data_IF_639426766958
#
_entry.id   IF_639426766958
#
_cell.length_a   1.000
_cell.length_b   1.000
_cell.length_c   1.000
_cell.angle_alpha   90.00
_cell.angle_beta   90.00
_cell.angle_gamma   90.00
#
_symmetry.space_group_name_H-M   'P 1'
#
loop_
_entity.id
_entity.type
_entity.pdbx_description
1 polymer ?
#
# COMPACT_ATOMS: atom_id res chain seq x y z
N UNK A 1 27.73 9.59 7.25
CA UNK A 1 28.66 10.79 8.64
C UNK A 1 27.43 11.75 9.11
N UNK A 2 27.61 11.55 10.53
CA UNK A 2 26.23 12.52 11.53
C UNK A 2 27.34 14.30 11.43
N UNK A 3 26.26 15.03 10.65
CA UNK A 3 26.88 16.61 10.93
C UNK A 3 26.58 17.36 12.05
N UNK A 4 27.33 18.30 12.19
CA UNK A 4 27.21 19.26 13.48
C UNK A 4 25.38 19.81 13.66
N UNK A 5 24.77 19.50 12.36
CA UNK A 5 23.64 20.29 12.02
C UNK A 5 22.43 18.77 12.82
N UNK A 6 22.68 17.71 12.71
CA UNK A 6 22.12 16.69 13.29
C UNK A 6 21.77 16.52 14.31
N UNK A 7 23.25 17.11 15.00
CA UNK A 7 23.33 16.70 16.56
C UNK A 7 22.62 18.14 17.01
N UNK A 8 23.03 19.09 16.44
CA UNK A 8 21.36 20.58 17.37
C UNK A 8 19.69 20.40 16.93
N UNK A 9 20.00 19.94 15.76
CA UNK A 9 18.59 19.43 15.37
C UNK A 9 17.41 18.70 16.59
N UNK A 10 18.79 17.37 17.27
CA UNK A 10 18.44 16.48 18.21
C UNK A 10 18.69 17.18 19.72
N UNK A 11 19.11 17.70 19.67
CA UNK A 11 18.98 18.14 20.83
C UNK A 11 17.49 19.29 20.82
N UNK A 12 17.10 20.12 19.90
CA UNK A 12 15.87 20.67 19.92
C UNK A 12 14.78 20.03 20.29
N UNK A 13 14.93 18.37 19.88
CA UNK A 13 13.93 17.53 19.94
C UNK A 13 13.91 17.08 21.46
N UNK A 14 15.28 17.00 21.92
CA UNK A 14 14.97 16.18 23.43
C UNK A 14 14.75 17.40 24.06
N UNK A 15 14.92 18.53 24.21
CA UNK A 15 14.17 19.66 24.76
C UNK A 15 13.03 20.11 24.52
N UNK A 16 12.50 18.81 23.43
CA UNK A 16 10.52 19.20 23.30
C UNK A 16 10.90 21.12 22.40
N UNK A 17 11.49 21.35 21.43
CA UNK A 17 11.31 22.70 20.92
C UNK A 17 10.96 22.44 19.87
N UNK A 18 9.58 21.61 19.43
CA UNK A 18 9.05 21.42 18.22
C UNK A 18 9.01 22.74 17.29
N UNK A 19 8.21 23.59 17.49
CA UNK A 19 8.22 25.27 16.46
C UNK A 19 9.64 25.31 16.18
N UNK A 20 10.02 25.33 16.93
CA UNK A 20 11.68 25.51 16.17
C UNK A 20 12.09 24.42 15.12
N UNK A 21 12.03 23.39 15.46
CA UNK A 21 12.37 22.14 14.57
C UNK A 21 11.38 22.31 13.07
N UNK A 22 9.84 22.64 13.23
CA UNK A 22 9.17 23.06 12.37
C UNK A 22 9.36 23.99 11.48
N UNK A 23 10.01 25.27 11.94
CA UNK A 23 10.22 26.20 11.52
C UNK A 23 11.73 26.13 10.41
N UNK A 24 12.17 25.33 11.02
CA UNK A 24 13.42 24.73 10.50
C UNK A 24 13.47 23.98 9.32
N UNK A 25 12.14 22.87 9.25
CA UNK A 25 11.77 21.79 8.15
C UNK A 25 11.59 22.57 7.44
N UNK A 26 10.33 23.61 7.43
CA UNK A 26 9.66 24.57 6.33
C UNK A 26 10.72 25.30 5.83
N UNK A 27 11.76 25.78 6.01
CA UNK A 27 13.23 27.12 5.91
C UNK A 27 13.46 25.78 4.89
N UNK A 28 13.95 24.76 5.42
CA UNK A 28 15.02 23.82 4.68
C UNK A 28 14.60 23.05 3.19
N UNK A 29 13.07 23.00 3.53
CA UNK A 29 12.20 22.33 2.43
C UNK A 29 12.21 23.42 1.60
N UNK A 30 11.88 24.62 1.78
CA UNK A 30 11.38 25.61 0.97
C UNK A 30 12.90 26.40 -0.13
N UNK A 31 14.29 26.41 0.33
CA UNK A 31 15.44 26.47 -0.18
C UNK A 31 15.73 25.38 -0.84
N UNK A 32 15.43 24.10 0.05
CA UNK A 32 15.74 22.63 -1.16
C UNK A 32 15.33 22.68 -2.07
N UNK A 33 13.94 23.07 -2.61
CA UNK A 33 12.72 23.23 -3.80
C UNK A 33 13.24 24.85 -4.97
N UNK A 34 13.45 25.62 -4.11
CA UNK A 34 13.93 26.39 -5.00
C UNK A 34 15.68 26.00 -5.79
N UNK A 35 16.00 25.22 -5.47
CA UNK A 35 17.53 24.37 -5.64
C UNK A 35 17.40 23.55 -6.56
N UNK A 36 16.73 22.82 -6.34
CA UNK A 36 16.49 21.59 -6.64
C UNK A 36 15.17 20.62 -7.27
N UNK A 37 13.86 21.65 -7.04
CA UNK A 37 12.78 20.97 -7.37
C UNK A 37 12.20 19.91 -6.42
N UNK A 38 11.03 19.99 -6.44
CA UNK A 38 10.01 18.78 -5.80
C UNK A 38 10.67 17.71 -4.59
N UNK A 39 11.24 16.42 -5.62
CA UNK A 39 11.10 15.41 -5.12
C UNK A 39 12.89 15.32 -4.50
N UNK A 40 13.80 16.06 -5.11
CA UNK A 40 15.22 16.10 -4.06
C UNK A 40 14.94 17.05 -2.92
N UNK A 41 13.91 18.13 -3.15
CA UNK A 41 13.97 18.89 -1.27
C UNK A 41 13.32 17.92 -0.65
N UNK A 42 12.56 17.09 -0.89
CA UNK A 42 11.47 16.01 0.33
C UNK A 42 12.50 15.12 0.22
N UNK A 43 13.17 14.25 -0.32
CA UNK A 43 14.58 13.56 0.23
C UNK A 43 15.55 14.09 0.59
N UNK A 44 15.74 15.64 0.90
CA UNK A 44 16.70 16.31 1.56
C UNK A 44 16.39 16.60 3.38
N UNK A 45 14.71 17.01 3.14
CA UNK A 45 14.71 17.15 4.08
C UNK A 45 13.50 16.17 5.06
N UNK A 46 13.42 14.86 4.62
CA UNK A 46 12.79 13.82 5.04
C UNK A 46 13.44 13.12 6.62
N UNK A 47 14.62 12.95 6.86
CA UNK A 47 15.12 12.95 7.92
C UNK A 47 14.81 14.00 9.26
N UNK A 48 14.46 15.04 8.94
CA UNK A 48 13.63 15.87 10.02
C UNK A 48 12.10 16.03 10.26
N UNK A 49 11.38 16.14 8.52
CA UNK A 49 10.27 15.56 8.91
C UNK A 49 9.77 13.95 9.65
N UNK A 50 10.53 12.95 9.70
CA UNK A 50 10.44 11.81 9.95
C UNK A 50 10.51 12.15 11.27
N UNK A 51 11.35 12.62 11.70
CA UNK A 51 11.59 13.24 13.15
C UNK A 51 10.59 13.63 14.17
N UNK A 52 9.85 15.01 13.37
CA UNK A 52 8.57 15.48 13.59
C UNK A 52 7.44 14.86 13.72
N UNK A 53 7.21 14.09 12.38
CA UNK A 53 6.22 12.91 12.89
C UNK A 53 5.79 11.67 13.48
N UNK A 54 7.72 11.48 14.26
CA UNK A 54 7.43 10.47 15.21
C UNK A 54 7.20 10.50 16.55
N UNK A 55 7.82 11.81 16.85
CA UNK A 55 8.23 12.31 18.01
C UNK A 55 7.23 13.25 18.94
N UNK A 56 7.14 14.29 17.93
CA UNK A 56 6.38 15.51 18.07
C UNK A 56 4.88 15.13 18.88
N UNK A 57 4.48 16.01 19.70
CA UNK A 57 2.79 15.83 20.03
C UNK A 57 1.75 16.36 18.83
N UNK A 58 0.89 15.53 18.57
CA UNK A 58 0.22 15.63 17.65
C UNK A 58 -0.44 16.61 17.12
N UNK A 59 -0.72 18.01 18.39
CA UNK A 59 -0.70 18.79 17.52
C UNK A 59 0.19 20.04 16.53
N UNK A 60 1.32 19.42 16.82
CA UNK A 60 2.72 20.29 16.19
C UNK A 60 2.93 19.12 15.11
N UNK A 61 2.58 17.70 15.22
CA UNK A 61 3.25 17.49 14.03
C UNK A 61 2.28 16.95 12.89
N UNK A 62 0.95 17.62 13.13
CA UNK A 62 0.43 17.43 11.65
C UNK A 62 0.27 18.77 11.15
N UNK A 63 0.84 19.79 11.68
CA UNK A 63 1.34 21.05 11.09
C UNK A 63 2.51 20.43 9.76
N UNK A 64 3.25 19.51 9.99
CA UNK A 64 3.68 18.87 8.43
C UNK A 64 3.25 19.60 7.44
N UNK A 65 1.94 19.08 7.83
CA UNK A 65 0.87 18.94 6.51
C UNK A 65 -0.18 20.19 6.41
N UNK A 66 0.28 21.28 6.82
CA UNK A 66 -0.21 22.77 6.78
C UNK A 66 -0.18 23.30 4.84
N UNK A 67 -1.31 24.04 4.82
CA UNK A 67 -0.37 24.09 3.28
C UNK A 67 0.40 25.25 2.75
N UNK A 68 0.70 26.05 4.58
CA UNK A 68 2.32 26.32 4.24
C UNK A 68 3.44 25.85 3.78
N UNK A 69 3.53 24.68 4.17
CA UNK A 69 4.34 23.61 3.80
C UNK A 69 4.61 23.25 2.97
N UNK A 70 3.83 23.97 1.58
CA UNK A 70 4.31 23.23 0.24
C UNK A 70 3.18 22.53 -0.25
N UNK A 71 2.53 22.36 -1.89
CA UNK A 71 1.95 21.39 -2.46
C UNK A 71 2.43 19.85 -2.22
N UNK A 72 3.93 19.57 -2.34
CA UNK A 72 4.01 18.21 -2.07
C UNK A 72 4.45 17.08 -1.27
N UNK A 73 3.73 17.94 -0.19
CA UNK A 73 3.55 17.13 1.71
C UNK A 73 2.43 16.10 0.97
N UNK A 74 1.34 16.15 -0.18
CA UNK A 74 0.58 15.54 0.49
C UNK A 74 0.55 14.24 -0.72
N UNK A 75 1.22 14.80 -1.76
CA UNK A 75 1.00 13.16 -3.03
C UNK A 75 2.74 12.99 -3.10
N UNK A 76 3.04 11.77 -2.35
CA UNK A 76 4.22 10.69 -2.77
C UNK A 76 5.62 11.45 -2.61
N UNK A 77 6.35 12.36 -1.43
CA UNK A 77 6.89 12.09 -0.74
C UNK A 77 7.91 11.02 -0.51
N UNK A 78 8.46 9.90 -1.55
CA UNK A 78 9.11 9.30 -1.31
C UNK A 78 10.47 9.93 -0.28
N UNK A 79 10.03 9.51 0.56
CA UNK A 79 12.12 9.26 1.49
C UNK A 79 12.32 8.10 0.84
N UNK A 80 13.67 7.81 0.41
CA UNK A 80 13.61 6.47 -0.06
C UNK A 80 13.97 5.50 1.24
N UNK A 81 14.12 5.65 2.58
CA UNK A 81 14.20 4.43 2.84
C UNK A 81 12.96 4.98 4.35
N UNK A 82 11.87 5.79 4.52
CA UNK A 82 11.58 5.93 5.67
C UNK A 82 10.15 6.15 5.34
N UNK A 83 9.43 6.02 3.90
CA UNK A 83 8.35 6.22 3.61
C UNK A 83 7.25 7.50 3.95
N UNK A 84 6.09 7.52 4.07
CA UNK A 84 5.64 9.09 4.15
C UNK A 84 5.28 9.45 5.01
N UNK A 85 5.62 10.60 5.26
CA UNK A 85 4.86 10.71 6.79
C UNK A 85 4.30 10.72 7.04
N UNK A 86 2.95 11.20 6.70
CA UNK A 86 1.57 10.47 7.13
C UNK A 86 1.31 9.07 7.60
N UNK A 87 1.98 8.37 7.03
CA UNK A 87 1.61 7.06 7.45
C UNK A 87 2.85 6.90 9.12
N UNK A 88 4.11 7.72 8.94
CA UNK A 88 4.87 7.27 10.19
C UNK A 88 3.91 8.52 11.50
N UNK A 89 3.65 9.43 11.22
CA UNK A 89 2.43 9.82 12.39
C UNK A 89 0.99 9.34 12.52
N UNK A 90 0.68 8.45 11.21
CA UNK A 90 -0.53 7.50 11.85
C UNK A 90 -0.20 5.91 12.51
N UNK A 91 0.79 6.08 12.60
CA UNK A 91 1.79 4.94 13.57
C UNK A 91 1.83 5.47 15.07
N UNK A 92 2.15 6.68 15.12
CA UNK A 92 2.61 7.02 16.72
C UNK A 92 1.01 7.58 17.33
N UNK A 93 0.27 7.78 16.48
CA UNK A 93 -1.03 8.44 17.00
C UNK A 93 -2.59 7.74 16.75
N UNK A 94 -3.45 7.36 17.92
CA UNK A 94 -4.67 6.94 17.26
C UNK A 94 -5.39 7.77 16.44
N UNK A 95 -6.53 7.46 16.03
CA UNK A 95 -7.39 8.42 14.91
C UNK A 95 -8.07 9.40 15.74
N UNK A 96 -8.36 8.94 17.04
CA UNK A 96 -8.85 10.39 17.79
C UNK A 96 -8.44 11.45 18.50
N UNK A 97 -6.74 11.19 18.72
CA UNK A 97 -6.48 12.39 18.37
C UNK A 97 -6.07 13.17 17.21
N UNK A 98 -5.90 12.16 16.41
CA UNK A 98 -5.17 12.95 15.10
C UNK A 98 -6.85 13.39 14.41
N UNK A 99 -7.81 12.81 14.39
CA UNK A 99 -8.99 13.25 13.21
C UNK A 99 -9.67 14.67 13.72
N UNK A 100 -9.34 15.57 15.02
CA UNK A 100 -9.72 16.82 14.71
C UNK A 100 -8.57 17.74 14.56
N UNK A 101 -7.25 17.46 14.01
CA UNK A 101 -6.36 18.14 13.98
C UNK A 101 -5.80 17.92 12.29
N UNK A 102 -6.53 17.51 11.83
CA UNK A 102 -6.08 16.88 10.21
C UNK A 102 -6.43 17.45 9.76
N UNK A 103 -6.13 18.83 8.63
CA UNK A 103 -6.99 19.76 8.21
C UNK A 103 -6.98 18.99 6.27
N UNK A 104 -5.97 18.55 5.94
CA UNK A 104 -6.34 18.24 4.40
C UNK A 104 -6.66 16.68 4.43
N UNK A 105 -7.71 16.80 3.62
CA UNK A 105 -8.68 15.76 3.42
C UNK A 105 -7.93 14.56 2.76
N UNK A 106 -7.21 14.97 1.29
CA UNK A 106 -6.40 13.52 1.17
C UNK A 106 -4.95 12.86 2.28
N UNK A 107 -4.36 13.87 3.12
CA UNK A 107 -3.76 13.20 4.41
C UNK A 107 -4.87 12.62 5.42
N UNK A 108 -5.68 13.23 5.85
CA UNK A 108 -6.81 12.62 6.49
C UNK A 108 -7.68 11.53 6.25
N UNK A 109 -7.51 11.15 4.73
CA UNK A 109 -7.91 10.09 4.50
C UNK A 109 -6.58 8.77 4.62
N UNK A 110 -5.62 8.66 4.04
CA UNK A 110 -4.58 8.23 4.41
C UNK A 110 -4.16 7.46 5.83
N UNK A 111 -4.51 8.58 6.36
CA UNK A 111 -4.20 8.55 8.09
C UNK A 111 -5.26 7.61 8.34
N UNK A 112 -7.13 7.90 8.23
CA UNK A 112 -7.42 7.36 8.26
C UNK A 112 -7.46 5.45 7.91
N UNK A 113 -7.03 5.78 6.90
CA UNK A 113 -6.97 4.28 6.23
C UNK A 113 -5.55 3.28 6.82
N UNK A 114 -4.72 4.11 7.39
CA UNK A 114 -3.17 3.05 7.97
C UNK A 114 -4.40 2.95 9.56
N UNK A 115 -4.92 4.12 9.93
CA UNK A 115 -5.32 3.31 11.34
C UNK A 115 -6.18 1.82 11.71
N UNK A 116 -6.99 2.18 10.20
CA UNK A 116 -7.80 0.76 9.93
C UNK A 116 -7.08 -0.16 9.55
N UNK A 117 -5.54 -0.66 9.34
CA UNK A 117 -4.64 -1.31 9.17
C UNK A 117 -4.16 -1.64 10.35
N UNK A 118 -4.18 -0.96 10.80
CA UNK A 118 -3.51 -1.25 12.28
C UNK A 118 -4.78 -1.65 13.64
N UNK A 119 -5.40 -2.04 13.42
CA UNK A 119 -6.86 -2.84 13.65
C UNK A 119 -7.93 -1.42 14.60
N UNK A 120 -8.04 -0.17 14.16
CA UNK A 120 -8.87 0.62 14.50
C UNK A 120 -10.22 0.22 14.35
N UNK A 121 -11.31 0.38 14.27
CA UNK A 121 -12.50 0.32 14.04
C UNK A 121 -13.16 2.31 13.80
N UNK A 122 -12.92 2.63 12.79
CA UNK A 122 -13.20 3.82 12.07
C UNK A 122 -14.87 3.81 11.97
N UNK A 123 -15.82 3.08 11.52
CA UNK A 123 -16.94 3.15 10.98
C UNK A 123 -17.79 3.45 11.80
N UNK A 124 -17.75 4.00 13.22
CA UNK A 124 -18.23 4.58 14.15
C UNK A 124 -17.65 5.97 14.38
N UNK A 125 -17.79 7.20 13.85
CA UNK A 125 -17.37 9.04 14.02
C UNK A 125 -16.58 9.14 12.96
N UNK A 126 -16.08 8.43 12.14
CA UNK A 126 -15.24 9.15 10.90
C UNK A 126 -16.18 9.47 9.69
N UNK A 127 -16.09 10.26 9.26
CA UNK A 127 -16.17 10.66 7.33
C UNK A 127 -16.34 9.36 7.02
N UNK A 128 -17.41 9.04 5.93
CA UNK A 128 -17.18 7.85 5.22
C UNK A 128 -16.11 8.04 3.90
N UNK A 129 -15.44 7.45 3.57
CA UNK A 129 -14.32 6.74 2.84
C UNK A 129 -14.68 7.14 1.35
N UNK A 130 -14.51 8.29 0.67
CA UNK A 130 -15.55 8.74 -0.67
C UNK A 130 -15.46 7.79 -1.89
N UNK A 131 -14.63 6.68 -2.14
CA UNK A 131 -14.74 5.49 -2.82
C UNK A 131 -15.53 4.24 -2.08
N UNK A 132 -15.97 4.81 -0.80
CA UNK A 132 -16.54 3.33 -0.59
C UNK A 132 -15.50 2.79 0.33
N UNK A 133 -14.52 3.02 0.35
CA UNK A 133 -13.59 1.68 1.00
C UNK A 133 -14.15 1.65 2.70
N UNK A 134 -14.35 0.29 3.19
CA UNK A 134 -14.76 0.33 5.06
C UNK A 134 -13.63 1.13 5.48
N UNK A 135 -13.92 1.61 6.57
CA UNK A 135 -13.54 2.41 7.73
C UNK A 135 -13.43 1.02 8.66
N UNK A 136 -13.58 -0.05 8.91
CA UNK A 136 -12.91 -1.24 9.11
C UNK A 136 -12.66 -2.04 8.67
N UNK A 137 -11.59 -3.44 9.00
CA UNK A 137 -11.03 -4.23 8.61
C UNK A 137 -12.10 -5.33 7.96
N UNK A 138 -12.29 -5.91 6.90
CA UNK A 138 -13.07 -7.27 6.49
C UNK A 138 -11.96 -8.42 7.07
N UNK A 139 -12.76 -9.42 7.43
CA UNK A 139 -12.31 -10.33 8.60
C UNK A 139 -11.06 -11.09 7.05
N UNK A 140 -11.47 -11.24 5.75
CA UNK A 140 -10.27 -11.62 4.64
C UNK A 140 -9.06 -10.54 5.27
N UNK A 141 -9.36 -9.31 4.75
CA UNK A 141 -8.42 -8.54 5.09
C UNK A 141 -7.39 -8.78 6.27
N UNK A 142 -8.20 -9.20 7.55
CA UNK A 142 -7.16 -9.42 8.57
C UNK A 142 -6.37 -10.53 8.34
N UNK A 143 -7.24 -11.86 8.13
CA UNK A 143 -6.65 -13.11 7.82
C UNK A 143 -5.44 -13.51 7.63
N UNK A 144 -4.84 -12.88 6.78
CA UNK A 144 -3.66 -13.56 5.82
C UNK A 144 -1.89 -12.57 6.53
N UNK A 145 -2.41 -11.39 7.12
CA UNK A 145 -1.14 -11.13 8.01
C UNK A 145 -0.74 -11.38 8.88
N UNK A 146 0.74 -11.84 9.23
CA UNK A 146 1.48 -11.74 10.24
C UNK A 146 0.82 -10.36 11.33
N UNK A 147 1.03 -10.65 12.51
CA UNK A 147 0.60 -9.80 13.74
C UNK A 147 1.63 -8.37 13.59
N UNK A 148 1.14 -7.53 13.27
CA UNK A 148 2.35 -6.10 13.31
C UNK A 148 2.98 -5.53 11.64
N UNK A 149 2.24 -6.86 10.89
CA UNK A 149 3.30 -6.54 9.51
C UNK A 149 2.37 -5.67 8.26
N UNK A 150 1.38 -5.22 8.73
CA UNK A 150 0.33 -4.80 7.80
C UNK A 150 0.45 -3.54 7.41
N UNK A 151 1.13 -2.22 8.41
CA UNK A 151 1.89 -1.23 8.03
C UNK A 151 3.44 -1.29 8.45
N UNK A 152 4.46 -0.48 7.93
CA UNK A 152 5.84 -0.56 8.36
C UNK A 152 6.09 -0.42 9.40
N UNK A 153 7.21 -0.91 10.08
CA UNK A 153 7.73 -0.19 11.73
C UNK A 153 8.63 0.86 11.45
N UNK A 154 7.74 1.76 11.92
CA UNK A 154 9.54 3.40 11.94
C UNK A 154 10.00 3.00 13.10
N UNK A 155 11.15 3.45 12.80
CA UNK A 155 12.28 3.72 14.19
C UNK A 155 12.33 5.22 14.56
N UNK A 156 12.42 5.28 15.30
CA UNK A 156 13.24 7.08 15.95
C UNK A 156 14.03 7.71 15.51
N UNK A 157 14.75 7.15 14.84
CA UNK A 157 16.34 7.57 14.15
C UNK A 157 15.97 7.97 12.70
N UNK A 158 14.61 7.07 11.81
CA UNK A 158 14.16 7.33 10.76
C UNK A 158 14.55 5.88 9.81
N UNK A 159 13.90 5.93 9.03
CA UNK A 159 14.05 4.67 8.40
C UNK A 159 12.71 3.63 8.96
N UNK A 160 12.47 2.51 8.09
CA UNK A 160 11.50 1.72 8.63
C UNK A 160 11.74 0.09 7.97
N UNK A 161 11.09 -0.47 8.40
CA UNK A 161 11.15 -2.31 8.96
C UNK A 161 10.06 -2.68 8.08
N UNK A 162 9.81 -3.05 6.93
CA UNK A 162 8.59 -3.85 6.34
C UNK A 162 9.28 -5.25 6.26
N UNK A 163 8.10 -6.40 6.36
CA UNK A 163 7.73 -8.00 6.40
C UNK A 163 8.30 -7.71 4.99
N UNK A 164 9.03 -8.10 4.30
CA UNK A 164 9.15 -9.49 3.23
C UNK A 164 7.98 -10.17 3.13
N UNK A 165 6.86 -10.11 2.30
CA UNK A 165 5.68 -10.43 2.23
C UNK A 165 6.01 -11.52 0.46
N UNK A 166 5.99 -12.72 1.13
CA UNK A 166 6.23 -13.41 -0.46
C UNK A 166 5.35 -14.35 -0.59
N UNK A 167 4.52 -14.85 -1.55
CA UNK A 167 3.46 -16.02 -1.74
C UNK A 167 4.49 -17.49 -1.26
N UNK A 168 3.54 -17.84 -0.64
CA UNK A 168 3.95 -18.80 0.29
C UNK A 168 4.32 -20.07 -1.02
N UNK A 169 5.34 -20.24 -1.13
CA UNK A 169 6.53 -21.27 -2.01
C UNK A 169 6.10 -22.88 -1.53
N UNK A 170 5.78 -23.10 -0.11
CA UNK A 170 5.84 -24.53 0.43
C UNK A 170 4.42 -24.70 1.10
N UNK A 171 3.43 -24.20 0.71
CA UNK A 171 2.36 -24.89 1.59
C UNK A 171 1.72 -26.07 1.07
N UNK A 172 0.78 -26.90 2.00
CA UNK A 172 0.05 -27.67 1.24
C UNK A 172 -0.38 -27.30 0.18
N UNK A 173 -1.12 -28.03 -0.91
CA UNK A 173 -1.67 -27.86 -1.88
C UNK A 173 -1.15 -26.92 -3.43
N UNK A 174 0.61 -26.74 -2.55
CA UNK A 174 1.39 -26.31 -3.73
C UNK A 174 2.47 -27.36 -4.33
N UNK A 175 2.37 -27.35 -5.48
CA UNK A 175 3.00 -28.83 -6.15
C UNK A 175 3.41 -28.42 -7.41
N UNK A 176 4.21 -29.43 -8.22
CA UNK A 176 4.68 -29.54 -9.68
C UNK A 176 2.93 -29.26 -10.53
N UNK A 177 3.10 -28.03 -11.24
CA UNK A 177 1.12 -27.94 -12.65
C UNK A 177 2.09 -28.06 -13.64
N UNK A 178 1.41 -28.92 -14.67
CA UNK A 178 1.40 -28.45 -15.82
C UNK A 178 0.26 -27.50 -16.18
N UNK A 179 0.51 -26.35 -16.26
CA UNK A 179 -0.32 -25.16 -16.81
C UNK A 179 -0.99 -25.42 -18.41
N UNK A 180 -2.44 -25.65 -18.85
CA UNK A 180 -3.39 -25.41 -19.26
C UNK A 180 -2.87 -24.74 -20.71
N UNK A 181 -3.09 -25.03 -21.97
CA UNK A 181 -2.81 -23.99 -22.87
C UNK A 181 -4.00 -22.77 -22.48
N UNK A 182 -2.92 -21.01 -22.54
CA UNK A 182 -3.93 -19.92 -22.21
C UNK A 182 -4.93 -19.70 -22.91
N UNK A 183 -5.71 -18.98 -22.17
CA UNK A 183 -7.04 -18.77 -22.28
C UNK A 183 -7.32 -17.56 -23.44
N UNK A 184 -8.63 -17.63 -23.80
CA UNK A 184 -8.57 -16.28 -24.70
C UNK A 184 -8.26 -14.87 -24.10
N UNK A 185 -7.60 -14.37 -24.23
CA UNK A 185 -7.15 -13.02 -23.68
C UNK A 185 -8.25 -11.63 -24.17
N UNK A 186 -8.89 -11.09 -23.23
CA UNK A 186 -9.97 -10.01 -23.12
C UNK A 186 -8.89 -8.42 -22.83
N UNK A 187 -9.73 -7.78 -23.76
CA UNK A 187 -8.82 -6.55 -23.86
C UNK A 187 -10.04 -5.47 -23.32
N UNK A 188 -9.56 -3.92 -22.57
CA UNK A 188 -10.25 -2.91 -22.17
C UNK A 188 -11.19 -3.40 -20.81
N UNK A 189 -11.07 -4.33 -20.07
CA UNK A 189 -11.43 -4.65 -19.33
C UNK A 189 -11.12 -3.57 -18.02
N UNK A 190 -12.08 -2.82 -17.36
CA UNK A 190 -11.76 -1.61 -16.06
C UNK A 190 -11.04 -2.40 -15.09
N UNK A 191 -11.24 -3.45 -14.32
CA UNK A 191 -10.59 -4.39 -13.56
C UNK A 191 -9.25 -4.63 -13.81
N UNK A 192 -9.04 -5.20 -15.28
CA UNK A 192 -7.44 -5.60 -16.04
C UNK A 192 -6.19 -4.08 -15.56
N UNK A 193 -6.93 -2.72 -15.86
CA UNK A 193 -6.64 -1.28 -15.93
C UNK A 193 -6.05 -1.29 -14.30
N UNK A 194 -7.21 -1.21 -13.34
CA UNK A 194 -7.05 -1.62 -11.79
C UNK A 194 -6.23 -1.78 -11.33
N UNK A 195 -6.06 -3.40 -12.01
CA UNK A 195 -4.84 -4.13 -11.24
C UNK A 195 -3.29 -3.83 -11.85
N UNK A 196 -3.08 -3.19 -13.09
CA UNK A 196 -2.47 -2.60 -13.57
C UNK A 196 -1.94 -1.59 -13.29
N UNK A 197 -2.43 -0.68 -12.70
CA UNK A 197 -2.65 0.51 -11.67
C UNK A 197 -2.24 0.39 -10.05
N UNK A 198 -2.55 -0.98 -10.04
CA UNK A 198 -1.95 -1.48 -8.48
C UNK A 198 -0.32 -1.77 -8.30
N UNK A 199 0.12 -2.95 -9.30
CA UNK A 199 1.55 -3.18 -9.88
C UNK A 199 1.76 -2.68 -11.16
N UNK A 200 2.48 -1.14 -11.28
CA UNK A 200 2.59 -0.57 -12.09
C UNK A 200 4.18 -1.48 -13.07
N UNK A 201 5.08 -2.34 -11.98
CA UNK A 201 6.46 -2.84 -12.14
C UNK A 201 5.53 -4.35 -12.88
N UNK A 202 4.26 -4.80 -12.92
CA UNK A 202 4.06 -6.38 -13.43
C UNK A 202 3.00 -6.31 -14.48
N UNK A 203 3.50 -7.07 -15.61
CA UNK A 203 2.11 -7.40 -16.54
C UNK A 203 0.39 -7.73 -16.09
N UNK A 204 -0.37 -7.54 -16.61
CA UNK A 204 -1.83 -7.94 -16.33
C UNK A 204 -2.21 -8.13 -17.29
N UNK A 205 -3.07 -9.55 -17.04
CA UNK A 205 -3.87 -9.69 -18.49
C UNK A 205 -5.23 -10.20 -17.58
N UNK A 206 -6.50 -10.36 -18.67
CA UNK A 206 -7.46 -11.04 -18.26
C UNK A 206 -8.21 -12.20 -19.21
N UNK A 207 -8.33 -13.03 -18.87
CA UNK A 207 -9.05 -14.04 -19.56
C UNK A 207 -10.14 -14.53 -19.43
N UNK A 208 -11.20 -15.23 -20.17
CA UNK A 208 -12.14 -16.19 -20.40
C UNK A 208 -11.75 -17.71 -20.18
N UNK A 209 -12.01 -17.73 -18.86
CA UNK A 209 -11.37 -19.23 -17.93
C UNK A 209 -10.91 -19.65 -16.92
N UNK A 210 -10.33 -20.44 -16.62
CA UNK A 210 -10.00 -20.53 -15.03
C UNK A 210 -8.13 -20.09 -15.01
N UNK A 211 -8.47 -19.92 -13.05
CA UNK A 211 -6.90 -19.24 -13.10
C UNK A 211 -5.49 -19.65 -13.81
N UNK A 212 -5.97 -21.16 -13.65
CA UNK A 212 -4.83 -21.56 -15.00
C UNK A 212 -4.32 -20.93 -16.00
N UNK A 213 -5.45 -21.01 -16.54
CA UNK A 213 -5.22 -20.46 -18.01
C UNK A 213 -4.90 -18.82 -17.92
N UNK A 214 -5.37 -18.56 -17.32
CA UNK A 214 -4.28 -16.78 -17.07
C UNK A 214 -2.81 -16.56 -16.41
N UNK A 215 -2.71 -17.85 -15.92
CA UNK A 215 -1.54 -18.13 -15.08
C UNK A 215 -0.59 -18.26 -16.85
N UNK A 216 -1.01 -19.46 -17.48
CA UNK A 216 -0.35 -20.01 -18.64
C UNK A 216 0.06 -18.57 -19.53
N UNK A 217 -0.69 -17.28 -19.56
CA UNK A 217 -0.58 -16.23 -20.32
C UNK A 217 0.83 -15.80 -20.37
N UNK A 218 0.95 -15.70 -18.90
CA UNK A 218 1.81 -14.68 -18.44
C UNK A 218 3.47 -15.63 -17.66
N UNK A 219 3.48 -17.24 -17.95
CA UNK A 219 4.10 -17.83 -17.44
C UNK A 219 4.95 -18.26 -18.06
N UNK A 220 6.36 -18.27 -18.03
CA UNK A 220 7.61 -18.33 -18.62
C UNK A 220 7.97 -19.75 -19.08
N UNK A 221 6.84 -20.79 -18.68
CA UNK A 221 7.54 -22.15 -18.61
C UNK A 221 5.95 -22.70 -18.21
N UNK A 222 5.91 -23.70 -19.29
CA UNK A 222 4.36 -24.57 -18.50
C UNK A 222 4.38 -25.57 -17.28
N UNK A 223 5.66 -25.80 -17.20
CA UNK A 223 6.13 -26.73 -15.75
C UNK A 223 6.40 -25.56 -14.75
N UNK A 224 5.33 -25.55 -13.63
CA UNK A 224 5.64 -24.70 -12.23
C UNK A 224 5.20 -25.09 -11.30
N UNK A 225 5.64 -24.48 -10.39
CA UNK A 225 5.48 -25.18 -8.76
C UNK A 225 3.97 -24.14 -7.97
N UNK A 226 3.21 -24.49 -8.34
CA UNK A 226 1.86 -23.66 -7.92
C UNK A 226 0.76 -24.83 -7.47
N UNK A 227 -0.19 -23.57 -7.55
CA UNK A 227 -1.40 -24.31 -6.50
C UNK A 227 -2.65 -23.28 -6.30
N UNK A 228 -3.85 -23.75 -5.44
CA UNK A 228 -5.04 -22.90 -4.98
C UNK A 228 -4.36 -21.94 -3.69
N UNK A 229 -4.65 -20.77 -3.41
CA UNK A 229 -4.69 -20.01 -1.91
C UNK A 229 -5.97 -19.82 -1.38
N UNK A 230 -6.55 -19.76 -0.64
CA UNK A 230 -7.27 -18.57 -0.30
C UNK A 230 -6.98 -17.09 -0.44
N UNK A 231 -8.39 -16.44 -0.79
CA UNK A 231 -8.09 -15.57 -0.85
C UNK A 231 -6.67 -14.52 -0.05
N UNK A 232 -7.42 -13.78 1.30
CA UNK A 232 -6.95 -13.83 2.73
C UNK A 232 -5.13 -14.13 2.32
N UNK A 233 -5.14 -15.32 2.25
CA UNK A 233 -3.43 -15.38 2.25
C UNK A 233 -2.92 -14.56 1.10
N UNK A 234 -3.11 -14.61 -0.20
CA UNK A 234 -2.82 -13.49 -1.09
C UNK A 234 -3.22 -12.27 -1.20
N UNK A 235 -3.74 -11.34 -0.63
CA UNK A 235 -4.17 -10.24 0.21
C UNK A 235 -2.78 -9.26 0.24
N UNK A 236 -2.20 -9.56 1.28
CA UNK A 236 -1.03 -9.10 1.63
C UNK A 236 0.19 -8.90 0.82
N UNK A 237 0.36 -9.98 0.10
CA UNK A 237 0.86 -9.96 -1.26
C UNK A 237 0.87 -8.85 -2.60
N UNK A 238 -0.73 -8.54 -2.47
CA UNK A 238 -1.09 -7.78 -3.19
C UNK A 238 -0.98 -6.67 -2.80
N UNK A 239 -1.51 -5.99 -1.84
CA UNK A 239 -1.65 -4.50 -0.90
C UNK A 239 0.23 -4.66 -1.02
N UNK A 240 1.04 -5.42 -0.85
CA UNK A 240 3.04 -4.77 -0.65
C UNK A 240 2.89 -4.94 -2.13
N UNK A 241 2.57 -5.64 -3.05
CA UNK A 241 2.86 -5.31 -4.61
C UNK A 241 2.68 -3.74 -5.25
N UNK A 242 1.81 -3.09 -4.53
CA UNK A 242 1.38 -1.15 -4.84
C UNK A 242 2.19 -0.79 -3.86
N UNK A 243 2.31 -1.10 -2.95
CA UNK A 243 3.81 -0.18 -1.62
C UNK A 243 5.55 -0.61 -2.10
N UNK A 244 5.78 -1.10 -3.59
CA UNK A 244 6.72 -1.45 -3.85
C UNK A 244 7.85 -0.13 -3.86
N UNK A 245 7.27 1.22 -4.61
CA UNK A 245 7.61 2.29 -4.60
C UNK A 245 7.47 2.78 -3.06
N UNK A 246 8.41 3.25 -2.66
CA UNK A 246 9.19 3.64 -1.27
C UNK A 246 8.16 4.46 -0.83
N UNK A 247 7.69 5.52 -1.52
CA UNK A 247 6.91 7.02 -1.36
C UNK A 247 5.12 6.21 -1.10
N UNK A 248 5.33 5.33 -1.62
CA UNK A 248 3.57 4.57 -1.43
C UNK A 248 3.74 4.27 -0.11
N UNK A 249 2.58 4.43 0.92
CA UNK A 249 2.42 3.70 2.39
C UNK A 249 1.44 2.89 2.06
N UNK A 250 1.05 1.75 2.96
CA UNK A 250 0.27 0.27 3.27
C UNK A 250 -0.99 1.09 2.54
N UNK A 251 -1.72 2.16 3.45
CA UNK A 251 -2.50 2.32 2.98
C UNK A 251 -3.39 2.78 1.75
N UNK A 252 -2.15 3.11 0.35
CA UNK A 252 -2.10 3.24 -0.44
C UNK A 252 -2.53 1.88 -1.68
N UNK A 253 -1.62 0.95 -0.78
CA UNK A 253 -1.38 -0.68 -1.61
C UNK A 253 -3.48 -0.93 -1.21
N UNK A 254 -4.21 -0.62 0.35
CA UNK A 254 -5.31 -1.09 0.93
C UNK A 254 -6.32 -0.53 -0.02
N UNK A 255 -6.25 0.90 -0.88
CA UNK A 255 -7.01 1.65 -1.36
C UNK A 255 -7.14 1.30 -2.81
N UNK A 256 -6.02 1.16 -4.00
CA UNK A 256 -5.89 0.68 -4.90
C UNK A 256 -6.43 -0.82 -5.17
N UNK A 257 -5.93 -1.92 -4.23
CA UNK A 257 -6.58 -3.20 -4.42
C UNK A 257 -8.51 -3.26 -4.10
N UNK A 258 -9.02 -2.10 -3.12
CA UNK A 258 -10.04 -2.57 -2.83
C UNK A 258 -11.02 -1.84 -3.97
N UNK A 259 -10.07 -0.57 -4.99
CA UNK A 259 -10.54 -0.18 -6.46
C UNK A 259 -10.90 -0.73 -6.93
N UNK A 260 -9.66 -1.90 -7.83
CA UNK A 260 -9.10 -3.31 -8.17
C UNK A 260 -10.94 -4.36 -7.91
N UNK A 261 -11.08 -4.83 -6.88
CA UNK A 261 -11.80 -5.38 -6.59
C UNK A 261 -13.37 -4.83 -6.38
N UNK A 262 -13.54 -3.23 -6.59
CA UNK A 262 -14.91 -3.06 -6.63
C UNK A 262 -15.60 -3.43 -8.19
N UNK A 263 -14.02 -2.91 -9.11
CA UNK A 263 -13.96 -3.21 -10.82
C UNK A 263 -14.33 -4.48 -10.90
N UNK A 264 -13.50 -5.56 -10.33
CA UNK A 264 -14.03 -7.03 -10.49
C UNK A 264 -15.18 -7.57 -10.08
N UNK A 265 -15.83 -6.80 -8.90
CA UNK A 265 -17.39 -7.32 -8.82
C UNK A 265 -17.96 -6.46 -9.46
N UNK A 266 -17.80 -5.70 -10.65
CA UNK A 266 -18.70 -5.28 -11.50
C UNK A 266 -19.92 -4.25 -10.67
N UNK A 267 -19.42 -3.76 -8.92
CA UNK A 267 -20.11 -2.84 -8.51
C UNK A 267 -20.16 -1.39 -9.10
N UNK A 268 -21.42 -1.06 -9.32
CA UNK A 268 -21.39 0.26 -9.78
C UNK A 268 -21.23 1.80 -9.03
N UNK A 269 -20.65 1.79 -7.54
CA UNK A 269 -20.37 2.51 -6.82
C UNK A 269 -20.79 3.76 -6.77
N UNK A 270 -22.12 3.59 -6.16
CA UNK A 270 -23.68 4.77 -5.57
C UNK A 270 -23.79 4.35 -4.27
N UNK A 271 -23.66 3.58 -3.85
CA UNK A 271 -24.63 3.42 -2.41
C UNK A 271 -24.20 2.42 -1.45
N UNK A 272 -22.39 2.36 -1.04
CA UNK A 272 -22.26 1.40 -0.08
C UNK A 272 -22.55 -0.06 -0.18
N UNK A 273 -23.14 -0.34 -1.31
CA UNK A 273 -23.78 -1.90 -1.84
C UNK A 273 -21.90 -2.81 -2.39
N UNK A 274 -21.14 -2.07 -2.37
CA UNK A 274 -20.18 -2.36 -3.48
C UNK A 274 -18.80 -3.38 -2.17
N UNK A 275 -19.54 -2.88 -1.05
CA UNK A 275 -18.51 -3.66 0.10
C UNK A 275 -19.70 -5.29 0.28
N UNK A 276 -20.65 -5.44 0.11
CA UNK A 276 -20.86 -6.47 -0.07
C UNK A 276 -20.65 -7.55 -1.25
N UNK A 277 -20.86 -6.52 -2.37
CA UNK A 277 -20.59 -7.51 -3.51
C UNK A 277 -18.87 -7.83 -3.67
N UNK A 278 -18.13 -6.99 -3.55
CA UNK A 278 -16.38 -7.36 -2.78
C UNK A 278 -16.28 -8.58 -1.86
N UNK A 279 -17.13 -8.44 -0.94
CA UNK A 279 -17.03 -9.52 0.10
C UNK A 279 -17.78 -10.93 -0.40
N UNK A 280 -18.79 -10.81 -1.21
CA UNK A 280 -19.84 -12.09 -2.54
C UNK A 280 -18.17 -12.16 -3.59
N UNK A 281 -17.69 -11.57 -3.72
CA UNK A 281 -16.35 -11.82 -4.70
C UNK A 281 -15.69 -12.21 -4.57
N UNK A 282 -15.14 -11.90 -3.36
CA UNK A 282 -14.28 -12.31 -2.26
C UNK A 282 -14.27 -14.33 -1.93
N UNK A 283 -15.69 -14.53 -1.54
CA UNK A 283 -15.92 -14.83 -0.58
C UNK A 283 -16.24 -16.46 -1.81
N UNK A 284 -16.06 -16.28 -3.24
CA UNK A 284 -16.36 -17.42 -4.57
C UNK A 284 -14.76 -17.63 -5.11
N UNK A 285 -14.05 -16.34 -4.99
CA UNK A 285 -12.71 -16.00 -5.41
C UNK A 285 -12.01 -17.41 -5.23
N UNK A 286 -11.22 -17.74 -6.62
CA UNK A 286 -9.83 -18.47 -6.68
C UNK A 286 -8.96 -18.05 -7.00
N UNK A 287 -8.14 -18.01 -6.13
CA UNK A 287 -6.28 -17.23 -6.59
C UNK A 287 -5.67 -18.77 -7.03
N UNK A 288 -4.40 -18.72 -7.86
CA UNK A 288 -3.84 -19.59 -8.22
C UNK A 288 -2.98 -18.82 -8.25
N UNK A 289 -1.70 -19.43 -7.55
CA UNK A 289 -0.48 -18.61 -7.26
C UNK A 289 0.91 -19.58 -8.11
N UNK A 290 1.73 -19.16 -8.52
CA UNK A 290 3.24 -19.64 -9.28
C UNK A 290 4.03 -18.90 -9.36
N UNK A 291 4.92 -19.98 -9.09
CA UNK A 291 6.28 -20.13 -9.06
C UNK A 291 7.55 -19.96 -9.76
N UNK A 292 8.51 -19.07 -10.28
CA UNK A 292 9.35 -19.08 -11.36
C UNK A 292 10.99 -18.86 -10.88
N UNK A 293 12.03 -20.14 -11.13
CA UNK A 293 13.13 -19.30 -11.21
C UNK A 293 13.49 -17.66 -11.17
N UNK A 294 13.41 -17.02 -10.41
CA UNK A 294 13.67 -15.75 -10.55
C UNK A 294 14.91 -15.07 -9.61
N UNK A 295 15.99 -14.20 -10.16
CA UNK A 295 17.05 -13.45 -9.65
C UNK A 295 16.28 -12.09 -8.04
N UNK A 296 15.02 -12.00 -8.62
CA UNK A 296 15.02 -10.45 -7.90
C UNK A 296 14.04 -11.34 -6.43
N UNK A 297 14.12 -10.43 -6.02
CA UNK A 297 14.06 -10.04 -4.51
C UNK A 297 12.38 -10.24 -4.32
N UNK A 298 11.93 -9.30 -5.05
CA UNK A 298 10.34 -9.24 -5.07
C UNK A 298 9.70 -9.73 -6.42
N UNK A 299 8.72 -10.73 -6.19
CA UNK A 299 8.22 -11.20 -7.24
C UNK A 299 6.65 -11.39 -6.83
N UNK A 300 5.46 -11.10 -7.64
CA UNK A 300 4.22 -11.59 -7.86
C UNK A 300 3.79 -12.24 -8.84
N UNK A 301 3.23 -13.40 -8.62
CA UNK A 301 2.20 -14.51 -9.58
C UNK A 301 1.31 -14.89 -9.34
N UNK A 302 0.44 -14.38 -9.70
CA UNK A 302 -0.86 -14.97 -8.97
C UNK A 302 -2.07 -14.27 -10.23
N UNK A 303 -2.83 -15.89 -10.20
CA UNK A 303 -4.16 -15.57 -11.06
C UNK A 303 -5.29 -15.44 -10.04
N UNK A 304 -6.26 -14.43 -10.21
CA UNK A 304 -7.19 -14.35 -9.32
C UNK A 304 -8.46 -14.98 -10.33
N UNK A 305 -9.31 -15.46 -9.94
CA UNK A 305 -10.49 -16.03 -10.80
C UNK A 305 -11.77 -15.83 -10.01
N UNK A 306 -12.70 -15.04 -10.95
CA UNK A 306 -14.24 -15.06 -10.63
C UNK A 306 -15.01 -16.23 -11.34
N UNK A 307 -15.45 -17.16 -10.60
CA UNK A 307 -16.08 -18.47 -11.37
C UNK A 307 -16.90 -17.86 -11.87
N UNK A 308 -18.07 -16.80 -11.14
CA UNK A 308 -19.79 -16.42 -11.40
C UNK A 308 -19.51 -16.00 -12.63
N UNK A 309 -18.49 -14.92 -13.33
CA UNK A 309 -18.46 -14.52 -14.48
C UNK A 309 -17.65 -15.07 -15.22
N UNK A 310 -17.12 -16.59 -15.30
CA UNK A 310 -16.03 -17.31 -16.27
C UNK A 310 -14.82 -16.13 -16.30
N UNK A 311 -14.26 -15.11 -15.51
CA UNK A 311 -13.05 -14.31 -16.01
C UNK A 311 -11.91 -14.62 -14.96
N UNK A 312 -10.71 -14.60 -15.54
CA UNK A 312 -9.58 -14.84 -14.61
C UNK A 312 -8.54 -13.42 -14.96
N UNK A 313 -7.71 -12.86 -13.66
CA UNK A 313 -6.55 -11.68 -13.87
C UNK A 313 -5.77 -12.62 -13.65
N UNK A 314 -4.69 -12.67 -14.19
CA UNK A 314 -3.26 -12.64 -14.16
C UNK A 314 -2.69 -11.89 -13.36
N UNK A 315 -1.74 -11.42 -12.49
CA UNK A 315 -0.61 -10.75 -12.61
C UNK A 315 0.37 -11.29 -12.13
N UNK A 316 1.42 -10.88 -12.80
CA UNK A 316 2.99 -11.23 -12.69
C UNK A 316 4.27 -10.48 -13.22
N UNK A 317 4.81 -10.21 -12.59
CA UNK A 317 6.34 -9.48 -12.31
C UNK A 317 6.93 -10.09 -11.54
N UNK A 318 8.66 -9.31 -11.79
CA UNK A 318 9.92 -9.47 -11.20
C UNK A 318 10.65 -8.08 -10.89
N UNK A 319 10.73 -7.34 -9.88
CA UNK A 319 12.11 -6.53 -9.79
C UNK A 319 13.12 -7.09 -9.28
N UNK A 320 14.26 -6.91 -10.07
CA UNK A 320 15.74 -6.99 -9.54
C UNK A 320 15.95 -5.39 -8.49
N UNK A 321 16.15 -5.35 -7.75
CA UNK A 321 16.90 -4.65 -6.81
C UNK A 321 17.92 -3.93 -7.07
#
# INVERSE_FOLDING_TARGET
MITYEDHRLRALADDGRWPELLTAYRQGRAAAVERAGEEPAAALTAPLGHLIAYSAPPELAVRLFDRDGGPGTVAGVADHDAGPLWEVLATRHSWLRLAPLLVPAPVRRLVAQTRVLLGEDLSYGAEPDPEGVPLLLAPWEAAGWDEGARVRQYLPCGGARSALLTLPASREGLGDVTLPASGVRLGGQRATRALAALADWAEVVCVRGPAPQAAAQLARSSRVTGGYLPFALVYPALVQAAVVDRGRGSAHGRLALWRALVEMAGAKGTDGSDRAEVDALVARMRCFIWHEPTAGLRHLHVALEDPACGLAWAVSGSEDL
#
